data_IF_731084645830
#
_entry.id   IF_731084645830
#
_cell.length_a   1.000
_cell.length_b   1.000
_cell.length_c   1.000
_cell.angle_alpha   90.00
_cell.angle_beta   90.00
_cell.angle_gamma   90.00
#
_symmetry.space_group_name_H-M   'P 1'
#
loop_
_entity.id
_entity.type
_entity.pdbx_description
1 polymer ?
#
# COMPACT_ATOMS: atom_id res chain seq x y z
N UNK A 1 -0.40 16.99 12.51
CA UNK A 1 0.44 15.95 11.74
C UNK A 1 0.55 16.27 10.62
N UNK A 2 1.81 16.20 10.04
CA UNK A 2 2.29 16.45 8.94
C UNK A 2 2.25 15.25 8.32
N UNK A 3 1.73 15.16 7.47
CA UNK A 3 1.52 13.71 6.50
C UNK A 3 2.56 13.69 5.43
N UNK A 4 3.87 13.09 5.84
CA UNK A 4 4.36 12.89 4.94
C UNK A 4 4.24 12.68 3.40
N UNK A 5 4.22 14.10 2.51
CA UNK A 5 3.33 14.09 1.23
C UNK A 5 5.11 13.47 0.52
N UNK A 6 5.47 12.05 0.06
CA UNK A 6 6.07 12.25 -0.24
C UNK A 6 6.10 12.64 -1.86
N UNK A 7 7.55 13.51 -2.04
CA UNK A 7 7.93 14.38 -2.55
C UNK A 7 8.08 13.87 -3.97
N UNK A 8 7.36 14.50 -5.18
CA UNK A 8 7.50 13.63 -6.51
C UNK A 8 8.58 13.52 -7.19
N UNK A 9 9.55 13.82 -6.72
CA UNK A 9 11.03 13.95 -6.98
C UNK A 9 11.66 12.57 -6.27
N UNK A 10 11.37 12.02 -5.30
CA UNK A 10 11.30 10.74 -4.28
C UNK A 10 10.88 9.56 -5.86
N UNK A 11 9.93 9.49 -6.57
CA UNK A 11 9.30 8.54 -7.15
C UNK A 11 10.24 8.72 -8.38
N UNK A 12 10.89 9.78 -8.81
CA UNK A 12 11.25 9.81 -10.21
C UNK A 12 12.65 9.40 -9.88
N UNK A 13 13.18 8.76 -9.01
CA UNK A 13 15.06 8.56 -9.01
C UNK A 13 14.41 7.43 -8.81
N UNK A 14 13.76 6.39 -8.61
CA UNK A 14 13.72 4.68 -8.00
C UNK A 14 13.29 4.05 -9.98
N UNK A 15 12.93 5.24 -11.13
CA UNK A 15 12.82 4.71 -11.60
C UNK A 15 13.84 4.12 -12.80
N UNK A 16 15.01 4.43 -12.07
CA UNK A 16 16.28 3.77 -12.72
C UNK A 16 16.55 2.63 -12.12
N UNK A 17 16.00 2.09 -10.83
CA UNK A 17 16.33 0.64 -10.54
C UNK A 17 15.45 -0.25 -11.50
N UNK A 18 14.27 0.04 -11.82
CA UNK A 18 13.20 -0.87 -12.71
C UNK A 18 13.76 -1.12 -13.98
N UNK A 19 14.23 0.16 -14.35
CA UNK A 19 14.75 0.27 -16.04
C UNK A 19 16.16 -0.35 -16.40
N UNK A 20 16.58 -0.80 -15.07
CA UNK A 20 18.32 -1.30 -15.59
C UNK A 20 18.20 -2.71 -15.49
N UNK A 21 16.98 -3.79 -15.25
CA UNK A 21 17.37 -4.78 -15.36
C UNK A 21 16.63 -5.85 -16.16
N UNK A 22 16.04 -4.91 -17.44
CA UNK A 22 15.54 -5.77 -18.90
C UNK A 22 16.51 -5.08 -19.96
N UNK A 23 18.14 -5.31 -19.87
CA UNK A 23 18.57 -5.97 -21.48
C UNK A 23 18.69 -7.03 -21.56
N UNK A 24 18.38 -7.94 -22.01
CA UNK A 24 18.67 -9.56 -22.45
C UNK A 24 20.30 -8.99 -23.32
N UNK A 25 21.23 -9.70 -22.58
CA UNK A 25 22.26 -9.78 -23.00
C UNK A 25 22.02 -11.02 -24.59
N UNK A 26 22.42 -10.05 -25.82
CA UNK A 26 22.70 -10.74 -27.09
C UNK A 26 24.18 -10.35 -27.75
N UNK A 27 24.96 -11.15 -27.06
CA UNK A 27 26.10 -11.77 -27.58
C UNK A 27 25.95 -10.75 -29.10
N UNK A 28 26.76 -9.19 -29.43
CA UNK A 28 27.13 -8.72 -30.81
C UNK A 28 27.88 -7.57 -29.91
N UNK A 29 29.19 -8.15 -30.57
CA UNK A 29 31.03 -7.37 -29.78
C UNK A 29 30.82 -6.44 -30.73
N UNK A 30 30.19 -5.13 -30.02
CA UNK A 30 30.77 -3.57 -30.28
C UNK A 30 30.87 -3.00 -28.64
N UNK A 31 31.62 -3.15 -28.33
CA UNK A 31 32.29 -1.97 -27.39
C UNK A 31 31.43 -1.04 -27.38
N UNK A 32 30.61 -0.80 -27.11
CA UNK A 32 29.50 0.34 -27.02
C UNK A 32 30.98 1.69 -26.53
N UNK A 33 31.63 2.48 -26.74
CA UNK A 33 32.44 3.13 -26.70
C UNK A 33 32.36 3.93 -25.65
N UNK A 34 32.98 4.53 -24.61
CA UNK A 34 32.77 5.51 -23.70
C UNK A 34 32.42 6.58 -23.78
N UNK A 35 32.83 7.35 -24.93
CA UNK A 35 32.05 8.36 -25.50
C UNK A 35 30.33 8.28 -25.57
N UNK A 36 30.01 6.84 -26.22
CA UNK A 36 28.70 6.66 -26.62
C UNK A 36 27.63 6.65 -25.28
N UNK A 37 28.61 5.52 -24.02
CA UNK A 37 27.69 5.89 -23.36
C UNK A 37 27.52 6.75 -21.97
N UNK A 38 28.77 7.76 -22.31
CA UNK A 38 28.58 9.45 -21.95
C UNK A 38 27.47 9.86 -22.41
N UNK A 39 27.38 9.87 -23.68
CA UNK A 39 26.75 10.88 -24.16
C UNK A 39 24.83 10.44 -24.04
N UNK A 40 24.80 8.85 -23.92
CA UNK A 40 23.32 8.37 -23.55
C UNK A 40 23.11 9.46 -22.53
N UNK A 41 23.95 8.87 -20.92
CA UNK A 41 23.77 8.99 -19.83
C UNK A 41 23.66 10.85 -19.93
N UNK A 42 24.09 11.69 -20.79
CA UNK A 42 23.75 13.09 -20.41
C UNK A 42 22.47 13.21 -21.32
N UNK A 43 22.31 13.04 -22.46
CA UNK A 43 20.94 13.01 -22.71
C UNK A 43 19.67 12.22 -21.71
N UNK A 44 20.01 11.72 -21.40
CA UNK A 44 18.61 11.28 -20.21
C UNK A 44 19.16 11.65 -19.19
N UNK A 45 19.80 12.71 -18.61
CA UNK A 45 19.69 13.47 -17.42
C UNK A 45 19.43 14.73 -17.74
N UNK A 46 19.67 15.27 -19.24
CA UNK A 46 19.12 16.46 -19.67
C UNK A 46 17.54 16.72 -19.45
N UNK A 47 16.69 15.35 -20.42
CA UNK A 47 15.55 14.88 -20.73
C UNK A 47 14.52 14.51 -19.15
N UNK A 48 15.33 14.22 -18.79
CA UNK A 48 15.26 14.03 -17.10
C UNK A 48 14.83 15.00 -16.63
N UNK A 49 16.23 16.13 -16.08
CA UNK A 49 15.58 17.50 -15.69
C UNK A 49 14.42 18.22 -15.98
N UNK A 50 14.82 18.23 -17.79
CA UNK A 50 13.70 19.07 -18.73
C UNK A 50 11.75 18.77 -17.86
N UNK A 51 11.71 17.25 -17.80
CA UNK A 51 10.76 16.96 -17.27
C UNK A 51 10.60 17.24 -16.33
N UNK A 52 11.27 17.51 -14.97
CA UNK A 52 11.11 17.56 -13.33
C UNK A 52 11.00 19.08 -13.53
N UNK A 53 11.32 19.99 -14.43
CA UNK A 53 10.96 21.05 -14.46
C UNK A 53 9.95 21.42 -15.23
N UNK A 54 9.32 20.76 -15.73
CA UNK A 54 7.84 20.89 -16.47
C UNK A 54 6.79 20.52 -15.69
N UNK A 55 7.01 19.62 -14.54
CA UNK A 55 6.32 18.85 -13.20
C UNK A 55 5.96 20.03 -12.57
N UNK A 56 6.91 20.64 -11.73
CA UNK A 56 7.49 21.48 -11.16
C UNK A 56 6.58 22.83 -11.44
N UNK A 57 6.49 23.29 -12.30
CA UNK A 57 5.94 24.11 -13.17
C UNK A 57 4.58 24.00 -13.29
N UNK A 58 3.93 22.74 -13.32
CA UNK A 58 2.73 22.43 -13.62
C UNK A 58 2.28 22.42 -11.72
N UNK A 59 3.12 21.83 -11.27
CA UNK A 59 2.21 22.24 -9.83
C UNK A 59 2.21 23.59 -9.26
N UNK A 60 3.14 24.09 -9.45
CA UNK A 60 3.34 25.12 -9.36
C UNK A 60 2.08 26.35 -9.76
N UNK A 61 1.66 26.14 -11.11
CA UNK A 61 0.27 26.76 -11.67
C UNK A 61 -1.06 25.95 -11.02
N UNK A 62 -0.46 25.00 -10.82
CA UNK A 62 -2.32 24.01 -9.98
C UNK A 62 -2.47 24.24 -8.48
N UNK A 63 -1.11 24.65 -7.61
CA UNK A 63 -1.34 25.31 -6.41
C UNK A 63 -1.76 27.01 -6.44
N UNK A 64 -1.42 27.60 -7.19
CA UNK A 64 -1.99 28.95 -7.63
C UNK A 64 -3.19 29.10 -8.01
N UNK A 65 -3.66 28.15 -9.06
CA UNK A 65 -5.43 27.99 -9.38
C UNK A 65 -5.86 27.62 -8.46
N UNK A 66 -5.69 26.28 -7.37
CA UNK A 66 -6.29 26.10 -6.19
C UNK A 66 -6.63 27.37 -5.50
N UNK A 67 -5.04 28.06 -5.18
CA UNK A 67 -4.90 29.28 -4.11
C UNK A 67 -6.84 30.26 -4.74
N UNK A 68 -6.42 30.28 -6.11
CA UNK A 68 -7.41 32.08 -6.33
C UNK A 68 -8.97 31.50 -6.68
N UNK A 69 -9.37 29.69 -6.51
CA UNK A 69 -10.45 29.08 -6.25
C UNK A 69 -10.71 29.36 -4.72
N UNK A 70 -9.85 28.55 -4.18
CA UNK A 70 -10.51 29.11 -2.59
C UNK A 70 -11.08 30.36 -2.23
N UNK A 71 -9.89 31.44 -2.52
CA UNK A 71 -9.80 32.46 -2.13
C UNK A 71 -11.63 33.25 -2.51
N UNK A 72 -11.73 32.64 -4.18
CA UNK A 72 -12.93 33.08 -4.69
C UNK A 72 -14.43 32.01 -3.61
N UNK A 73 -14.09 31.52 -3.24
CA UNK A 73 -15.23 30.27 -2.42
C UNK A 73 -15.67 31.13 -1.38
N UNK A 74 -14.15 31.25 -0.54
CA UNK A 74 -14.22 32.02 0.62
C UNK A 74 -14.76 33.23 0.52
N UNK A 75 -14.93 34.33 -0.33
CA UNK A 75 -15.25 34.92 -0.44
C UNK A 75 -16.97 34.96 -1.33
N UNK A 76 -17.31 34.18 -1.85
CA UNK A 76 -18.83 33.91 -1.88
C UNK A 76 -19.34 33.27 -0.97
N UNK A 77 -19.09 32.26 -0.25
CA UNK A 77 -19.67 31.82 0.93
C UNK A 77 -20.03 32.94 2.25
N UNK A 78 -18.85 33.67 2.12
CA UNK A 78 -19.01 34.68 3.15
C UNK A 78 -20.25 36.40 3.13
N UNK A 79 -20.31 36.17 1.62
CA UNK A 79 -21.41 37.03 0.66
C UNK A 79 -22.74 36.41 1.11
N UNK A 80 -22.96 35.28 0.52
CA UNK A 80 -23.96 34.22 0.04
C UNK A 80 -23.51 33.54 0.37
N UNK A 81 -23.90 32.91 1.74
CA UNK A 81 -24.08 31.22 1.91
C UNK A 81 -24.84 30.13 1.62
N UNK A 82 -25.71 30.64 1.29
CA UNK A 82 -26.68 29.33 0.95
C UNK A 82 -27.01 29.47 -0.64
N UNK A 83 -26.66 30.68 -1.40
CA UNK A 83 -25.79 30.72 -2.77
C UNK A 83 -24.86 29.65 -3.23
N UNK A 84 -24.24 29.93 -2.40
CA UNK A 84 -22.81 29.28 -2.83
C UNK A 84 -22.70 28.13 -2.36
N UNK A 85 -23.23 27.35 -1.47
CA UNK A 85 -23.82 26.07 -0.66
C UNK A 85 -24.79 25.44 -1.59
N UNK A 86 -25.45 26.26 -2.70
CA UNK A 86 -26.47 25.13 -3.36
C UNK A 86 -25.42 25.22 -4.58
N UNK A 87 -24.72 25.81 -5.56
CA UNK A 87 -23.61 25.75 -6.49
C UNK A 87 -22.62 24.70 -5.90
N UNK A 88 -22.09 24.52 -5.19
CA UNK A 88 -21.53 23.52 -4.44
C UNK A 88 -21.85 22.06 -4.40
N UNK A 89 -23.04 22.07 -4.38
CA UNK A 89 -23.72 20.75 -4.54
C UNK A 89 -24.22 20.61 -5.76
N UNK A 90 -24.45 21.60 -6.51
CA UNK A 90 -24.41 21.16 -8.18
C UNK A 90 -23.62 20.80 -8.98
N UNK A 91 -21.85 21.73 -8.48
CA UNK A 91 -20.99 20.98 -8.97
C UNK A 91 -20.38 19.50 -8.44
N UNK A 92 -20.55 19.40 -7.10
CA UNK A 92 -20.06 17.45 -6.22
C UNK A 92 -21.42 17.16 -7.48
N UNK A 93 -22.73 17.12 -7.67
CA UNK A 93 -23.76 16.31 -8.28
C UNK A 93 -23.37 16.07 -9.77
N UNK A 94 -22.61 17.32 -10.71
CA UNK A 94 -22.47 16.99 -12.20
C UNK A 94 -21.26 16.51 -12.29
N UNK A 95 -19.93 16.44 -10.90
CA UNK A 95 -18.95 15.81 -11.57
C UNK A 95 -18.94 14.67 -10.88
N UNK A 96 -20.22 13.88 -9.82
CA UNK A 96 -20.23 12.81 -10.15
C UNK A 96 -20.98 11.73 -10.96
N UNK A 97 -21.83 12.49 -11.83
CA UNK A 97 -22.52 12.00 -12.56
C UNK A 97 -21.48 11.83 -13.95
N UNK A 98 -20.75 12.89 -13.98
CA UNK A 98 -19.20 12.41 -14.51
C UNK A 98 -18.87 11.31 -14.39
N UNK A 99 -18.34 10.83 -13.31
CA UNK A 99 -17.59 9.79 -13.08
C UNK A 99 -18.70 8.13 -12.13
N UNK A 100 -19.45 8.81 -12.67
CA UNK A 100 -20.80 7.35 -12.54
C UNK A 100 -20.19 5.84 -12.78
N UNK A 101 -19.24 5.62 -13.93
CA UNK A 101 -18.55 4.52 -14.32
C UNK A 101 -17.34 4.28 -13.09
N UNK A 102 -16.64 5.39 -12.51
CA UNK A 102 -15.38 4.93 -11.49
C UNK A 102 -15.79 5.32 -9.94
N UNK A 103 -16.97 5.95 -9.56
CA UNK A 103 -17.52 6.09 -8.36
C UNK A 103 -18.60 5.27 -7.66
N UNK A 104 -19.13 4.31 -8.66
CA UNK A 104 -19.60 2.81 -8.41
C UNK A 104 -19.10 1.54 -7.55
N UNK A 105 -17.56 1.63 -7.34
CA UNK A 105 -16.83 0.96 -6.52
C UNK A 105 -16.29 1.36 -5.02
N UNK A 106 -17.22 2.49 -4.78
CA UNK A 106 -16.92 3.05 -3.31
C UNK A 106 -18.07 3.44 -2.42
N UNK A 107 -19.33 2.73 -3.16
CA UNK A 107 -20.47 2.50 -2.77
C UNK A 107 -20.10 1.58 -1.66
N UNK A 108 -20.30 1.40 -0.42
CA UNK A 108 -20.32 0.65 0.32
C UNK A 108 -19.83 -0.98 -0.19
N UNK A 109 -19.01 -1.67 -0.22
CA UNK A 109 -18.47 -2.85 -0.40
C UNK A 109 -19.74 -4.25 0.28
N UNK A 110 -21.08 -4.38 -0.48
CA UNK A 110 -22.08 -4.82 0.47
C UNK A 110 -21.28 -6.16 -0.14
N UNK A 111 -21.72 -7.10 1.31
CA UNK A 111 -20.58 -7.88 1.65
C UNK A 111 -21.03 -9.72 0.82
N UNK A 112 -20.66 -9.34 -0.93
CA UNK A 112 -20.68 -10.38 -1.32
C UNK A 112 -20.49 -12.00 -0.71
N UNK A 113 -21.23 -12.82 -1.41
CA UNK A 113 -20.74 -14.26 -1.30
C UNK A 113 -19.35 -14.31 -1.56
N UNK A 114 -19.48 -15.45 -0.41
CA UNK A 114 -17.65 -15.98 -0.84
C UNK A 114 -17.45 -16.82 -2.35
N UNK A 115 -16.50 -16.86 -3.35
CA UNK A 115 -16.19 -17.36 -4.19
C UNK A 115 -15.68 -18.85 -3.98
N UNK A 116 -15.20 -19.20 -2.67
CA UNK A 116 -14.73 -20.53 -2.80
C UNK A 116 -15.98 -21.44 -2.47
N UNK A 117 -15.54 -22.85 -2.17
CA UNK A 117 -15.93 -24.08 -2.73
C UNK A 117 -15.47 -24.89 -1.26
N UNK A 118 -16.36 -25.58 -0.61
CA UNK A 118 -15.62 -26.29 0.95
C UNK A 118 -16.96 -28.09 0.33
N UNK A 119 -16.14 -29.07 0.03
CA UNK A 119 -16.33 -30.13 0.21
C UNK A 119 -17.42 -30.26 -1.20
N UNK A 120 -17.00 -29.51 -2.30
CA UNK A 120 -17.73 -29.34 -3.42
C UNK A 120 -18.91 -28.57 -3.48
N UNK A 121 -19.55 -28.11 -2.30
CA UNK A 121 -20.66 -26.32 -2.22
C UNK A 121 -19.81 -25.19 -2.03
N UNK A 122 -20.80 -24.53 -2.96
CA UNK A 122 -20.96 -23.16 -2.63
C UNK A 122 -20.37 -22.43 -1.26
N UNK A 123 -19.58 -21.91 -0.83
CA UNK A 123 -19.08 -20.75 0.45
C UNK A 123 -20.43 -20.01 0.50
N UNK A 124 -21.14 -19.93 1.53
CA UNK A 124 -22.18 -19.46 1.61
C UNK A 124 -22.27 -18.32 2.50
N UNK A 125 -20.55 -17.82 3.30
CA UNK A 125 -20.23 -16.88 4.29
C UNK A 125 -19.70 -15.67 2.96
N UNK A 126 -19.71 -14.79 3.68
CA UNK A 126 -20.21 -13.09 3.56
C UNK A 126 -18.43 -13.00 3.40
N UNK A 127 -17.73 -12.56 1.87
CA UNK A 127 -16.73 -12.32 1.70
C UNK A 127 -15.99 -10.79 2.25
N UNK A 128 -14.79 -11.05 2.39
CA UNK A 128 -14.32 -9.88 2.87
C UNK A 128 -14.27 -8.53 2.59
N UNK A 129 -14.37 -7.49 2.97
CA UNK A 129 -14.56 -6.01 2.12
C UNK A 129 -13.24 -6.26 1.20
N UNK A 130 -13.77 -5.73 0.15
CA UNK A 130 -12.65 -5.57 -1.14
C UNK A 130 -11.90 -6.96 -1.74
N UNK A 131 -12.43 -8.31 -1.47
CA UNK A 131 -12.43 -9.77 -1.77
C UNK A 131 -13.59 -10.20 -2.39
N UNK A 132 -13.05 -11.26 -2.68
CA UNK A 132 -14.50 -12.61 -3.47
C UNK A 132 -14.10 -13.62 -2.66
N UNK A 133 -13.50 -13.27 -1.07
CA UNK A 133 -13.18 -14.90 -0.38
C UNK A 133 -13.51 -14.36 1.44
N UNK A 134 -13.99 -15.11 1.90
CA UNK A 134 -14.06 -15.01 3.37
C UNK A 134 -13.16 -15.54 3.71
N UNK A 135 -13.40 -14.81 5.28
CA UNK A 135 -11.77 -15.46 5.87
C UNK A 135 -11.34 -16.68 5.89
N UNK A 136 -12.62 -17.84 6.11
CA UNK A 136 -11.67 -19.39 5.99
C UNK A 136 -11.04 -19.86 4.90
N UNK A 137 -11.84 -18.71 3.55
CA UNK A 137 -11.13 -19.38 1.70
C UNK A 137 -9.71 -18.34 1.24
N UNK A 138 -9.27 -17.50 2.12
CA UNK A 138 -8.83 -15.65 1.65
C UNK A 138 -7.53 -16.28 1.10
N UNK A 139 -6.97 -17.29 2.01
CA UNK A 139 -5.76 -17.99 0.99
C UNK A 139 -5.73 -18.97 0.30
N UNK A 140 -6.94 -19.04 -0.19
CA UNK A 140 -7.55 -19.98 -1.95
C UNK A 140 -7.13 -19.17 -2.66
N UNK A 141 -6.82 -17.72 -2.52
CA UNK A 141 -7.16 -16.66 -3.63
C UNK A 141 -5.64 -16.54 -4.08
N UNK A 142 -4.99 -16.91 -5.37
CA UNK A 142 -3.47 -16.71 -5.67
C UNK A 142 -3.52 -15.53 -5.64
N UNK A 143 -4.16 -14.67 -6.00
CA UNK A 143 -4.18 -13.10 -6.47
C UNK A 143 -4.12 -11.86 -5.54
N UNK A 144 -4.45 -12.43 -3.97
CA UNK A 144 -4.67 -11.92 -2.62
C UNK A 144 -3.27 -11.73 -2.46
N UNK A 145 -2.24 -11.01 -2.03
CA UNK A 145 -1.74 -10.19 -1.67
C UNK A 145 -1.51 -9.85 -0.12
N UNK A 146 -2.61 -9.68 1.00
CA UNK A 146 -2.60 -9.24 1.97
C UNK A 146 -2.46 -10.29 3.27
N UNK A 147 -3.02 -11.13 2.60
CA UNK A 147 -3.15 -12.45 3.89
C UNK A 147 -2.23 -13.17 3.48
N UNK A 148 -1.58 -13.92 4.73
CA UNK A 148 -0.66 -15.25 4.29
C UNK A 148 -1.27 -16.02 5.37
N UNK A 149 -0.60 -17.26 5.44
CA UNK A 149 -0.28 -18.13 6.80
C UNK A 149 0.10 -18.13 7.97
N UNK A 150 -0.28 -17.90 9.20
CA UNK A 150 0.66 -18.22 10.07
C UNK A 150 1.53 -19.03 10.20
N UNK A 151 3.06 -18.72 10.22
CA UNK A 151 3.96 -19.25 10.14
C UNK A 151 4.59 -20.25 11.33
N UNK A 152 3.71 -20.14 12.34
CA UNK A 152 3.61 -21.37 13.33
C UNK A 152 3.60 -22.71 12.70
N UNK A 153 4.47 -23.51 13.48
CA UNK A 153 4.87 -24.76 13.28
C UNK A 153 4.19 -25.85 14.55
N UNK A 154 3.66 -26.85 14.03
CA UNK A 154 2.70 -27.75 15.18
C UNK A 154 4.09 -28.87 15.55
N UNK A 155 4.26 -29.63 16.66
CA UNK A 155 5.05 -30.19 17.27
C UNK A 155 5.20 -31.04 15.79
N UNK A 156 4.14 -31.56 15.04
CA UNK A 156 4.54 -32.64 13.99
C UNK A 156 4.77 -32.06 12.37
N UNK A 157 5.25 -31.11 12.72
CA UNK A 157 5.75 -30.25 12.13
C UNK A 157 4.95 -29.64 10.48
N UNK A 158 3.66 -29.71 10.63
CA UNK A 158 2.63 -29.27 9.81
C UNK A 158 2.52 -27.55 10.22
N UNK A 159 2.24 -26.74 9.18
CA UNK A 159 2.20 -24.85 9.48
C UNK A 159 0.87 -24.83 9.70
N UNK A 160 0.10 -23.74 10.60
CA UNK A 160 -0.75 -23.26 11.05
C UNK A 160 -1.31 -22.87 9.51
N UNK A 161 -2.67 -22.90 9.42
CA UNK A 161 -3.32 -22.69 7.79
C UNK A 161 -4.11 -21.40 8.66
N UNK A 162 -3.89 -20.87 9.60
CA UNK A 162 -4.89 -19.71 10.00
C UNK A 162 -4.38 -18.29 9.12
N UNK A 163 -5.36 -17.98 8.46
CA UNK A 163 -5.01 -16.32 7.56
C UNK A 163 -4.57 -15.46 8.33
N UNK A 164 -3.09 -14.99 8.13
CA UNK A 164 -2.78 -13.84 9.08
C UNK A 164 -2.69 -11.99 8.69
N UNK A 165 -2.90 -11.38 9.00
CA UNK A 165 -2.95 -10.00 7.97
C UNK A 165 -2.19 -9.30 9.05
N UNK A 166 -0.75 -9.03 8.34
CA UNK A 166 0.53 -8.84 9.00
C UNK A 166 1.18 -8.39 8.03
N UNK A 167 1.48 -7.10 7.73
CA UNK A 167 2.40 -6.83 6.23
C UNK A 167 3.46 -6.06 7.53
N UNK A 168 4.29 -6.00 8.74
CA UNK A 168 5.03 -5.11 9.26
C UNK A 168 6.23 -6.20 9.95
N UNK A 169 5.51 -8.06 9.69
CA UNK A 169 6.28 -8.67 10.40
C UNK A 169 6.77 -9.80 9.71
N UNK A 170 8.19 -10.42 9.35
CA UNK A 170 8.86 -11.22 8.82
C UNK A 170 8.08 -12.44 8.98
N UNK A 171 7.67 -12.61 10.40
CA UNK A 171 7.16 -14.39 11.02
C UNK A 171 5.33 -13.85 11.30
N UNK A 172 4.90 -13.53 11.04
CA UNK A 172 3.60 -13.44 11.05
C UNK A 172 2.91 -14.46 11.89
N UNK A 173 1.96 -14.04 12.70
CA UNK A 173 1.67 -14.98 14.21
C UNK A 173 0.14 -15.06 13.83
N UNK A 174 -0.85 -16.14 14.29
CA UNK A 174 -2.16 -15.76 14.22
C UNK A 174 -2.22 -14.85 15.83
N UNK A 175 -3.03 -14.61 16.52
CA UNK A 175 -3.44 -14.37 17.98
C UNK A 175 -2.89 -15.65 18.88
N UNK A 176 -3.58 -16.59 18.63
CA UNK A 176 -3.08 -17.68 19.64
C UNK A 176 -1.64 -17.93 19.79
N UNK A 177 -1.00 -17.98 18.77
CA UNK A 177 0.64 -18.41 18.53
C UNK A 177 1.68 -17.25 18.84
N UNK A 178 0.93 -15.86 18.43
CA UNK A 178 1.76 -14.72 18.88
C UNK A 178 1.62 -14.53 20.67
N UNK A 179 0.26 -15.22 21.14
CA UNK A 179 0.00 -15.03 22.80
C UNK A 179 0.94 -16.00 23.28
N UNK A 180 0.84 -17.09 22.42
CA UNK A 180 2.22 -18.65 23.05
C UNK A 180 3.14 -17.82 23.45
N UNK A 181 3.67 -17.71 21.92
CA UNK A 181 5.10 -17.20 22.20
C UNK A 181 5.52 -16.03 22.95
N UNK A 182 5.02 -14.82 23.01
CA UNK A 182 4.50 -13.75 24.38
C UNK A 182 4.90 -14.40 26.04
N UNK A 183 3.98 -15.47 25.79
CA UNK A 183 4.12 -16.03 27.55
C UNK A 183 5.63 -16.72 27.30
N UNK A 184 5.97 -18.15 26.46
CA UNK A 184 7.07 -18.09 26.63
C UNK A 184 8.66 -17.43 26.67
N UNK A 185 8.24 -16.27 26.04
CA UNK A 185 9.36 -15.24 26.28
C UNK A 185 8.95 -15.04 27.43
N UNK A 186 7.96 -14.30 28.62
CA UNK A 186 7.84 -13.58 29.44
C UNK A 186 8.37 -15.16 31.08
N UNK A 187 7.82 -16.11 30.46
CA UNK A 187 8.21 -17.29 31.32
C UNK A 187 9.47 -17.34 31.65
N UNK A 188 10.45 -17.76 30.20
CA UNK A 188 11.68 -17.96 30.21
C UNK A 188 12.72 -16.68 31.31
N UNK A 189 12.15 -15.23 31.37
CA UNK A 189 12.42 -14.51 31.60
C UNK A 189 12.68 -14.47 33.43
N UNK A 190 11.74 -14.42 33.90
CA UNK A 190 11.38 -14.71 35.06
C UNK A 190 11.76 -15.89 36.04
N UNK A 191 12.25 -17.27 35.10
CA UNK A 191 13.50 -18.05 35.43
C UNK A 191 14.49 -18.00 35.41
N UNK A 192 15.07 -17.21 34.40
CA UNK A 192 16.18 -16.61 34.77
C UNK A 192 16.75 -15.54 36.08
N UNK A 193 15.68 -15.12 36.31
CA UNK A 193 16.11 -13.73 37.49
C UNK A 193 16.08 -14.90 38.90
N UNK A 194 15.42 -15.74 39.06
CA UNK A 194 15.18 -16.84 40.73
C UNK A 194 16.57 -17.24 40.51
N UNK A 195 17.30 -17.58 39.23
CA UNK A 195 18.55 -18.32 39.33
C UNK A 195 19.42 -17.62 40.15
N UNK A 196 19.03 -16.38 39.53
CA UNK A 196 20.45 -14.85 39.87
C UNK A 196 20.47 -14.75 41.35
N UNK A 197 19.15 -14.68 41.62
CA UNK A 197 19.18 -14.38 43.30
C UNK A 197 19.79 -15.08 44.68
N UNK A 198 19.44 -16.44 43.77
CA UNK A 198 20.70 -17.62 45.00
C UNK A 198 21.85 -17.76 44.89
N UNK A 199 22.70 -16.77 44.09
CA UNK A 199 24.02 -16.51 43.93
C UNK A 199 24.22 -15.11 44.94
N UNK A 200 24.32 -14.79 46.35
CA UNK A 200 25.21 -14.05 47.28
C UNK A 200 26.06 -14.61 47.86
N UNK A 201 27.27 -14.36 48.16
CA UNK A 201 28.12 -15.33 48.77
C UNK A 201 28.34 -14.80 50.52
N UNK A 202 28.13 -15.86 51.15
CA UNK A 202 28.48 -15.54 52.68
C UNK A 202 30.13 -15.44 52.94
#
# INVERSE_FOLDING_TARGET
EDSEQTSPYQVAWSVRETLGYERHESDDDNADDRSSRVTRLCTYFQQKYKHLCRLERAESRQKKCRHTLRKALLQAASREPERAGQLIQELRRATCARTSTSQARQRDAEPTTCSGTSKGEQCTNKALPYTRHCFQHILSNRSQQLFSSCTAKFADGQQCSVPVFDITHQTPLCEEHAKKMDNFLRGDSSRKVQHQQQRKPR
#
